data_IF_441481608632
#
_entry.id   IF_441481608632
#
_cell.length_a   1.000
_cell.length_b   1.000
_cell.length_c   1.000
_cell.angle_alpha   90.00
_cell.angle_beta   90.00
_cell.angle_gamma   90.00
#
_symmetry.space_group_name_H-M   'P 1'
#
loop_
_entity.id
_entity.type
_entity.pdbx_description
1 polymer ?
#
# COMPACT_ATOMS: atom_id res chain seq x y z
N UNK A 1 1.26 6.33 -22.61
CA UNK A 1 0.54 6.46 -21.05
C UNK A 1 -0.11 5.55 -21.42
N UNK A 2 0.45 4.13 -20.79
CA UNK A 2 -0.09 2.69 -21.20
C UNK A 2 -1.29 2.36 -20.06
N UNK A 3 -1.32 3.20 -18.82
CA UNK A 3 -2.12 2.82 -17.35
C UNK A 3 -3.19 4.19 -17.85
N UNK A 4 -3.52 5.04 -18.86
CA UNK A 4 -4.18 5.78 -19.34
C UNK A 4 -5.76 5.09 -19.37
N UNK A 5 -6.03 4.08 -20.37
CA UNK A 5 -7.09 3.12 -20.70
C UNK A 5 -7.91 2.50 -19.83
N UNK A 6 -7.20 2.09 -18.63
CA UNK A 6 -7.39 1.77 -17.26
C UNK A 6 -8.13 2.30 -16.33
N UNK A 7 -7.75 4.28 -16.37
CA UNK A 7 -8.54 4.90 -15.30
C UNK A 7 -9.89 4.80 -16.13
N UNK A 8 -9.63 5.63 -17.37
CA UNK A 8 -10.78 5.92 -18.12
C UNK A 8 -12.24 5.20 -18.34
N UNK A 9 -11.71 3.74 -18.08
CA UNK A 9 -12.18 2.58 -18.14
C UNK A 9 -13.37 1.80 -16.64
N UNK A 10 -12.23 2.76 -15.59
CA UNK A 10 -13.14 2.20 -14.53
C UNK A 10 -14.12 3.62 -14.38
N UNK A 11 -13.55 5.15 -14.56
CA UNK A 11 -14.74 6.37 -14.78
C UNK A 11 -15.91 6.20 -15.73
N UNK A 12 -15.31 5.62 -16.89
CA UNK A 12 -16.85 4.90 -18.06
C UNK A 12 -17.79 4.22 -17.30
N UNK A 13 -16.90 2.66 -16.59
CA UNK A 13 -17.98 1.84 -16.26
C UNK A 13 -18.99 2.63 -14.69
N UNK A 14 -18.42 3.37 -13.86
CA UNK A 14 -19.22 4.18 -12.77
C UNK A 14 -19.76 5.00 -13.72
N UNK A 15 -19.88 5.46 -14.45
CA UNK A 15 -20.90 6.55 -15.03
C UNK A 15 -22.40 6.44 -15.92
N UNK A 16 -22.10 4.61 -16.47
CA UNK A 16 -22.83 4.20 -17.32
C UNK A 16 -23.46 3.79 -16.01
N UNK A 17 -23.20 3.23 -15.10
CA UNK A 17 -23.77 2.33 -13.63
C UNK A 17 -24.37 3.80 -13.05
N UNK A 18 -24.45 5.03 -13.18
CA UNK A 18 -25.05 5.99 -12.56
C UNK A 18 -25.67 6.10 -12.94
N UNK A 19 -25.65 6.76 -14.59
CA UNK A 19 -26.93 6.68 -15.60
C UNK A 19 -28.21 5.96 -15.44
N UNK A 20 -27.66 4.04 -14.85
CA UNK A 20 -28.27 2.84 -15.07
C UNK A 20 -28.70 2.56 -16.42
N UNK A 21 -27.84 2.83 -17.49
CA UNK A 21 -27.57 2.20 -18.35
C UNK A 21 -26.50 0.49 -18.54
N UNK A 22 -26.32 0.04 -17.66
CA UNK A 22 -25.33 -0.90 -17.48
C UNK A 22 -25.68 -1.31 -16.04
N UNK A 23 -26.28 -3.14 -16.03
CA UNK A 23 -26.88 -4.00 -15.01
C UNK A 23 -25.23 -4.20 -14.23
N UNK A 24 -25.72 -4.22 -13.09
CA UNK A 24 -24.53 -4.20 -11.69
C UNK A 24 -23.87 -5.40 -12.00
N UNK A 25 -24.88 -6.62 -12.85
CA UNK A 25 -23.43 -7.98 -13.23
C UNK A 25 -22.62 -7.65 -13.85
N UNK A 26 -22.67 -6.93 -15.28
CA UNK A 26 -22.08 -6.44 -16.41
C UNK A 26 -20.98 -5.26 -15.74
N UNK A 27 -21.60 -4.66 -15.12
CA UNK A 27 -20.36 -3.50 -14.97
C UNK A 27 -19.74 -4.47 -13.84
N UNK A 28 -19.93 -5.47 -12.44
CA UNK A 28 -18.85 -5.73 -11.75
C UNK A 28 -18.00 -7.05 -12.57
N UNK A 29 -18.16 -7.73 -13.55
CA UNK A 29 -17.54 -7.92 -14.67
C UNK A 29 -16.34 -7.34 -15.46
N UNK A 30 -16.78 -6.26 -15.57
CA UNK A 30 -16.34 -5.45 -16.51
C UNK A 30 -15.18 -4.81 -15.51
N UNK A 31 -15.26 -4.54 -14.09
CA UNK A 31 -14.31 -3.70 -12.93
C UNK A 31 -13.63 -4.94 -13.11
N UNK A 32 -14.18 -6.09 -12.86
CA UNK A 32 -12.40 -7.49 -12.23
C UNK A 32 -12.27 -7.55 -13.53
N UNK A 33 -12.64 -7.49 -14.82
CA UNK A 33 -11.28 -7.68 -15.55
C UNK A 33 -10.52 -6.37 -16.34
N UNK A 34 -11.33 -5.07 -15.34
CA UNK A 34 -10.13 -4.14 -15.88
C UNK A 34 -9.18 -4.33 -14.76
N UNK A 35 -9.88 -4.70 -13.58
CA UNK A 35 -8.66 -4.96 -12.29
C UNK A 35 -7.44 -5.87 -12.12
N UNK A 36 -7.93 -7.05 -13.11
CA UNK A 36 -7.17 -7.95 -13.38
C UNK A 36 -6.15 -7.46 -14.33
N UNK A 37 -6.45 -7.02 -15.22
CA UNK A 37 -5.60 -6.82 -16.21
C UNK A 37 -4.59 -5.42 -15.95
N UNK A 38 -4.65 -4.52 -14.64
CA UNK A 38 -3.95 -4.02 -13.73
C UNK A 38 -2.60 -4.68 -13.43
N UNK A 39 -3.14 -6.19 -13.09
CA UNK A 39 -1.77 -7.11 -12.25
C UNK A 39 -1.51 -7.94 -13.22
N UNK A 40 -1.89 -8.26 -14.12
CA UNK A 40 -1.41 -9.66 -15.41
C UNK A 40 -0.65 -8.48 -16.13
N UNK A 41 -0.78 -7.85 -16.44
CA UNK A 41 -0.40 -7.14 -17.85
C UNK A 41 1.12 -7.03 -17.42
N UNK A 42 1.43 -6.22 -16.55
CA UNK A 42 2.93 -5.54 -16.36
C UNK A 42 3.64 -6.80 -15.97
N UNK A 43 3.68 -7.85 -15.51
CA UNK A 43 5.19 -9.00 -14.94
C UNK A 43 4.80 -9.27 -16.57
N UNK A 44 3.97 -9.25 -17.85
CA UNK A 44 3.98 -10.14 -18.69
C UNK A 44 5.06 -9.24 -19.61
N UNK A 45 4.92 -7.97 -19.63
CA UNK A 45 5.94 -7.41 -19.98
C UNK A 45 7.22 -6.94 -19.49
N UNK A 46 7.48 -6.95 -17.89
CA UNK A 46 8.67 -7.37 -17.45
C UNK A 46 9.51 -8.47 -17.89
N UNK A 47 8.80 -9.77 -18.19
CA UNK A 47 8.96 -11.41 -18.44
C UNK A 47 9.57 -10.92 -19.78
N UNK A 48 8.72 -10.63 -20.89
CA UNK A 48 8.92 -10.65 -22.39
C UNK A 48 10.29 -9.74 -22.67
N UNK A 49 10.07 -8.23 -22.04
CA UNK A 49 11.26 -7.08 -22.50
C UNK A 49 12.30 -6.85 -21.43
N UNK A 50 13.25 -7.85 -20.74
CA UNK A 50 14.29 -8.10 -19.68
C UNK A 50 14.20 -6.87 -19.14
N UNK A 51 13.19 -5.90 -18.52
CA UNK A 51 13.52 -4.80 -18.19
C UNK A 51 14.68 -5.13 -17.10
N UNK A 52 14.76 -3.98 -16.58
CA UNK A 52 16.12 -3.46 -15.60
C UNK A 52 15.24 -3.84 -14.48
N UNK A 53 15.39 -4.71 -13.01
CA UNK A 53 14.79 -5.24 -11.93
C UNK A 53 14.23 -3.60 -10.79
N UNK A 54 15.04 -2.68 -10.91
CA UNK A 54 14.69 -1.34 -9.96
C UNK A 54 13.62 -1.07 -11.12
N UNK A 55 13.50 -1.01 -12.08
CA UNK A 55 13.00 0.42 -12.60
C UNK A 55 11.42 -0.98 -12.71
N UNK A 56 11.65 -2.31 -13.37
CA UNK A 56 10.41 -3.18 -13.11
C UNK A 56 9.78 -2.96 -11.55
N UNK A 57 10.58 -3.11 -10.24
CA UNK A 57 9.71 -3.19 -8.93
C UNK A 57 9.36 -1.52 -8.94
N UNK A 58 10.10 -0.58 -9.35
CA UNK A 58 9.11 0.65 -8.77
C UNK A 58 7.87 0.77 -10.08
N UNK A 59 8.13 0.38 -11.42
CA UNK A 59 6.78 0.13 -12.02
C UNK A 59 5.66 -0.68 -11.38
N UNK A 60 6.01 -2.11 -11.26
CA UNK A 60 4.93 -2.43 -10.37
C UNK A 60 4.40 -2.24 -9.26
N UNK A 61 5.25 -1.11 -8.40
CA UNK A 61 5.07 -0.88 -7.18
C UNK A 61 3.69 0.26 -7.65
N UNK A 62 4.11 1.58 -8.71
CA UNK A 62 2.89 2.27 -9.12
C UNK A 62 1.35 1.60 -9.75
N UNK A 63 1.54 0.56 -10.53
CA UNK A 63 0.23 -0.21 -10.67
C UNK A 63 -0.13 -0.81 -9.55
N UNK A 64 0.70 -1.51 -8.70
CA UNK A 64 -0.21 -1.64 -7.40
C UNK A 64 -0.96 -0.72 -6.68
N UNK A 65 -0.41 0.46 -6.49
CA UNK A 65 -0.74 1.38 -5.80
C UNK A 65 -2.44 2.08 -6.92
N UNK A 66 -2.04 1.61 -8.15
CA UNK A 66 -3.26 2.50 -8.96
C UNK A 66 -4.19 1.14 -8.63
N UNK A 67 -3.91 -0.11 -8.85
CA UNK A 67 -5.19 -1.28 -8.60
C UNK A 67 -6.07 -0.80 -6.98
N UNK A 68 -4.95 -0.64 -5.98
CA UNK A 68 -5.35 -0.67 -4.80
C UNK A 68 -6.78 0.76 -4.73
N UNK A 69 -5.89 1.88 -5.15
CA UNK A 69 -6.86 3.08 -5.64
C UNK A 69 -8.50 2.37 -6.56
N UNK A 70 -8.15 2.11 -7.47
CA UNK A 70 -9.40 1.77 -8.59
C UNK A 70 -10.25 0.90 -7.77
N UNK A 71 -9.60 -0.03 -6.50
CA UNK A 71 -10.51 -1.22 -6.18
C UNK A 71 -11.67 -0.09 -4.88
N UNK A 72 -10.94 0.75 -4.40
CA UNK A 72 -11.16 1.64 -3.24
C UNK A 72 -12.42 2.70 -4.13
N UNK A 73 -12.01 3.10 -5.23
CA UNK A 73 -12.57 4.12 -6.17
C UNK A 73 -14.39 3.40 -6.63
N UNK A 74 -14.14 1.98 -6.94
CA UNK A 74 -15.47 1.47 -7.44
C UNK A 74 -16.40 1.26 -6.04
N UNK A 75 -16.09 0.33 -4.96
CA UNK A 75 -16.38 0.19 -3.98
C UNK A 75 -17.20 1.52 -2.83
N UNK A 76 -16.47 2.90 -3.05
CA UNK A 76 -17.01 3.80 -2.70
C UNK A 76 -18.13 4.45 -3.03
N UNK A 77 -17.94 4.36 -4.63
CA UNK A 77 -18.96 5.08 -5.64
C UNK A 77 -20.11 3.89 -5.21
N UNK A 78 -20.12 2.42 -5.38
CA UNK A 78 -20.53 1.14 -4.80
C UNK A 78 -21.86 1.83 -3.76
N UNK A 79 -21.22 2.27 -2.76
CA UNK A 79 -21.58 2.12 -1.55
C UNK A 79 -22.58 3.65 -1.86
N UNK A 80 -22.22 4.74 -2.44
CA UNK A 80 -22.91 5.93 -2.97
C UNK A 80 -24.17 5.78 -3.36
N UNK A 81 -23.81 4.66 -4.12
CA UNK A 81 -25.07 4.40 -5.47
C UNK A 81 -26.23 3.40 -4.22
N UNK A 82 -26.14 2.31 -3.39
CA UNK A 82 -26.81 1.91 -2.57
C UNK A 82 -27.26 2.63 -1.46
N UNK A 83 -26.50 3.71 -1.16
CA UNK A 83 -27.32 4.98 -0.38
C UNK A 83 -28.55 5.73 -0.81
N UNK A 84 -28.18 6.28 -2.12
CA UNK A 84 -28.81 6.99 -2.99
C UNK A 84 -30.00 6.50 -3.48
N UNK A 85 -30.23 4.89 -4.02
CA UNK A 85 -31.36 4.11 -3.90
C UNK A 85 -32.03 3.86 -2.78
N UNK A 86 -31.40 3.22 -1.83
CA UNK A 86 -32.20 3.55 -0.16
C UNK A 86 -33.02 4.44 0.16
N UNK A 87 -32.41 6.14 -0.03
CA UNK A 87 -33.03 7.31 0.15
C UNK A 87 -34.23 7.13 -0.49
N UNK A 88 -34.41 6.74 -1.90
CA UNK A 88 -35.37 7.12 -2.74
C UNK A 88 -36.32 6.20 -2.03
N UNK A 89 -36.02 4.88 -2.44
CA UNK A 89 -37.01 3.77 -1.51
C UNK A 89 -37.60 4.26 -0.12
N UNK A 90 -37.06 4.69 0.68
CA UNK A 90 -37.35 5.47 2.07
C UNK A 90 -38.52 6.43 1.67
N UNK A 91 -38.14 7.85 0.84
CA UNK A 91 -38.66 8.73 -0.01
C UNK A 91 -40.30 8.08 -0.54
N UNK A 92 -40.52 7.37 -1.27
CA UNK A 92 -41.55 6.45 -1.42
C UNK A 92 -42.33 6.21 -0.34
N UNK A 93 -41.78 5.59 0.09
CA UNK A 93 -42.53 5.02 1.30
C UNK A 93 -43.27 6.41 2.52
N UNK A 94 -42.61 7.01 2.76
CA UNK A 94 -42.87 8.02 3.69
C UNK A 94 -43.76 9.13 2.68
N UNK A 95 -43.77 9.27 1.56
CA UNK A 95 -45.06 9.75 0.82
C UNK A 95 -46.06 9.47 0.89
N UNK A 96 -46.30 8.87 2.43
CA UNK A 96 -47.99 8.37 2.46
C UNK A 96 -47.78 9.34 3.89
N UNK A 97 -46.77 9.89 4.19
CA UNK A 97 -47.18 10.91 5.48
C UNK A 97 -46.26 12.00 5.17
N UNK A 98 -47.02 12.89 6.06
CA UNK A 98 -46.87 14.51 5.71
C UNK A 98 -45.52 14.75 5.58
N UNK A 99 -44.92 15.59 4.81
CA UNK A 99 -43.33 16.14 4.48
C UNK A 99 -43.09 16.77 5.90
N UNK A 100 -41.95 16.66 5.92
CA UNK A 100 -40.56 17.67 6.38
C UNK A 100 -39.06 17.06 5.13
N UNK A 101 -38.95 18.30 4.89
CA UNK A 101 -37.35 18.23 4.50
C UNK A 101 -36.56 18.79 5.06
N UNK A 102 -35.79 17.38 4.96
CA UNK A 102 -34.28 17.77 5.88
C UNK A 102 -33.64 17.82 4.79
N UNK A 103 -33.19 19.46 5.26
CA UNK A 103 -32.27 19.63 4.11
C UNK A 103 -30.44 19.35 3.85
N UNK A 104 -30.00 19.35 3.37
CA UNK A 104 -28.61 18.63 3.39
C UNK A 104 -27.88 19.08 4.59
N UNK A 105 -26.92 18.51 5.14
CA UNK A 105 -25.88 18.79 6.36
C UNK A 105 -24.95 19.51 5.48
N UNK A 106 -25.58 20.91 5.13
CA UNK A 106 -24.38 22.04 4.84
C UNK A 106 -23.61 22.23 6.22
N UNK A 107 -21.97 22.24 5.98
CA UNK A 107 -21.30 22.20 7.13
C UNK A 107 -20.74 24.03 7.33
N UNK A 108 -21.56 24.30 8.34
CA UNK A 108 -21.09 26.40 8.32
C UNK A 108 -19.34 26.33 8.68
N UNK A 109 -18.61 26.41 7.54
CA UNK A 109 -17.37 27.00 8.07
C UNK A 109 -17.44 28.25 8.56
N UNK A 110 -16.45 28.89 9.53
CA UNK A 110 -16.47 30.28 10.19
C UNK A 110 -16.38 31.39 9.20
N UNK A 111 -16.28 31.44 8.12
CA UNK A 111 -15.99 32.64 6.61
C UNK A 111 -16.68 32.41 5.61
N UNK A 112 -18.21 32.40 5.86
CA UNK A 112 -19.23 33.03 4.92
C UNK A 112 -19.09 32.26 3.19
N UNK A 113 -17.97 31.58 3.00
CA UNK A 113 -18.04 30.64 1.80
C UNK A 113 -18.44 28.71 2.01
N UNK A 114 -19.51 29.02 1.75
CA UNK A 114 -20.17 27.50 1.46
C UNK A 114 -19.51 26.81 0.88
N UNK A 115 -18.27 25.52 1.22
CA UNK A 115 -17.61 24.55 0.68
C UNK A 115 -18.63 24.13 0.08
N UNK A 116 -18.99 24.13 -1.38
CA UNK A 116 -19.49 23.18 -2.21
C UNK A 116 -19.30 22.10 -2.27
N UNK A 117 -20.04 21.23 -1.04
CA UNK A 117 -19.48 19.13 -1.21
C UNK A 117 -20.08 18.96 -2.50
N UNK A 118 -19.13 18.25 -2.99
CA UNK A 118 -19.35 17.50 -3.65
C UNK A 118 -20.38 15.81 -3.37
N UNK A 119 -21.35 16.23 -4.32
CA UNK A 119 -22.24 14.63 -4.07
C UNK A 119 -22.11 13.68 -5.32
N UNK A 120 -22.84 12.53 -4.76
CA UNK A 120 -22.73 11.77 -6.10
C UNK A 120 -23.82 12.35 -6.74
N UNK A 121 -24.51 11.54 -8.35
CA UNK A 121 -23.14 11.27 -8.87
C UNK A 121 -22.04 12.60 -9.43
N UNK A 122 -22.37 13.67 -8.96
CA UNK A 122 -20.98 14.62 -9.40
C UNK A 122 -19.72 14.18 -9.47
N UNK A 123 -19.31 13.72 -8.41
CA UNK A 123 -17.87 13.48 -8.19
C UNK A 123 -17.33 12.18 -9.35
N UNK A 124 -18.43 11.96 -10.26
CA UNK A 124 -17.95 11.11 -11.50
C UNK A 124 -17.45 12.29 -12.79
N UNK A 125 -16.08 13.17 -12.42
CA UNK A 125 -15.81 13.35 -13.53
C UNK A 125 -14.11 13.48 -13.72
N UNK A 126 -13.50 13.58 -14.75
CA UNK A 126 -11.93 13.45 -14.72
C UNK A 126 -11.15 14.34 -13.71
N UNK A 127 -11.31 15.20 -13.17
CA UNK A 127 -10.68 16.11 -12.18
C UNK A 127 -10.56 15.15 -11.17
N UNK A 128 -11.82 14.57 -10.57
CA UNK A 128 -12.09 14.17 -8.97
C UNK A 128 -10.89 12.87 -9.41
N UNK A 129 -11.50 12.31 -10.14
CA UNK A 129 -10.38 10.53 -10.73
C UNK A 129 -8.75 10.98 -10.23
N UNK A 130 -8.59 12.08 -11.24
CA UNK A 130 -6.91 11.61 -11.62
C UNK A 130 -6.47 13.18 -10.08
N UNK A 131 -7.37 13.49 -9.31
CA UNK A 131 -6.98 14.01 -8.60
C UNK A 131 -6.86 12.73 -7.43
N UNK A 132 -7.39 11.86 -6.83
CA UNK A 132 -7.67 10.51 -6.21
C UNK A 132 -6.19 10.05 -6.85
N UNK A 133 -5.54 9.75 -8.23
CA UNK A 133 -4.56 8.63 -8.73
C UNK A 133 -3.50 9.21 -8.20
N UNK A 134 -3.49 10.67 -8.11
CA UNK A 134 -2.24 11.32 -7.63
C UNK A 134 -2.00 11.48 -5.86
N UNK A 135 -3.25 11.45 -5.41
CA UNK A 135 -2.89 11.84 -4.14
C UNK A 135 -2.18 10.70 -3.03
N UNK A 136 -1.50 10.90 -2.15
CA UNK A 136 -0.73 10.21 -1.45
C UNK A 136 -2.11 8.93 -0.04
N UNK A 137 -2.90 8.55 -0.91
CA UNK A 137 -4.43 8.28 -0.08
C UNK A 137 -4.22 6.86 -0.77
N UNK A 138 -4.96 5.94 -0.25
CA UNK A 138 -5.15 4.32 -0.96
C UNK A 138 -6.91 4.73 -0.41
N UNK A 139 -7.45 5.36 -0.12
CA UNK A 139 -8.70 5.00 0.10
C UNK A 139 -9.45 6.30 -0.49
N UNK A 140 -10.51 6.33 -1.38
CA UNK A 140 -11.34 7.35 -2.25
C UNK A 140 -12.52 7.92 -1.10
N UNK A 141 -12.30 9.38 -1.60
CA UNK A 141 -13.29 10.03 -0.90
C UNK A 141 -14.06 11.22 -2.02
N UNK A 142 -15.34 11.30 -1.71
CA UNK A 142 -15.68 12.30 -1.92
C UNK A 142 -15.42 13.78 -2.43
N UNK A 143 -14.69 13.82 -0.71
CA UNK A 143 -14.45 15.72 -0.42
C UNK A 143 -12.97 15.44 0.41
N UNK A 144 -11.93 15.47 -0.10
CA UNK A 144 -10.45 15.36 0.55
C UNK A 144 -10.36 16.53 1.58
N UNK A 145 -9.64 16.38 2.33
CA UNK A 145 -9.50 17.74 2.94
C UNK A 145 -8.16 18.70 2.75
N UNK A 146 -8.30 20.05 2.06
CA UNK A 146 -7.55 20.50 1.13
C UNK A 146 -6.87 21.41 2.42
N UNK A 147 -5.70 21.91 1.99
CA UNK A 147 -4.97 22.79 2.35
C UNK A 147 -5.06 24.14 1.53
N UNK A 148 -5.02 25.31 2.77
CA UNK A 148 -5.07 26.90 1.72
C UNK A 148 -4.45 27.01 0.78
N UNK A 149 -3.14 26.54 0.89
CA UNK A 149 -2.27 26.85 -0.02
C UNK A 149 -1.17 25.99 -0.02
N UNK A 150 -0.31 26.18 -1.33
CA UNK A 150 1.62 25.23 -1.03
C UNK A 150 2.14 26.13 -0.18
N UNK A 151 2.88 25.74 0.74
CA UNK A 151 3.83 26.33 1.54
C UNK A 151 5.64 25.80 0.71
N UNK A 152 5.85 26.86 -0.01
CA UNK A 152 7.03 26.17 -0.80
C UNK A 152 8.06 26.47 -0.41
N UNK A 153 8.53 27.05 0.92
CA UNK A 153 9.50 26.80 1.87
C UNK A 153 9.85 24.76 2.22
N UNK A 154 8.33 24.59 2.40
CA UNK A 154 8.46 23.04 3.34
C UNK A 154 8.31 21.72 2.08
N UNK A 155 7.79 22.09 1.12
CA UNK A 155 8.03 21.95 -0.39
C UNK A 155 9.49 21.41 -0.68
N UNK A 156 10.17 22.67 -1.03
CA UNK A 156 11.15 22.54 -1.18
C UNK A 156 12.20 21.74 -0.37
N UNK A 157 11.90 21.59 1.14
CA UNK A 157 12.63 21.26 2.48
C UNK A 157 12.19 19.55 2.08
N UNK A 158 11.33 19.23 2.24
CA UNK A 158 10.95 17.86 1.82
C UNK A 158 11.11 17.38 0.60
N UNK A 159 11.25 17.86 -0.03
CA UNK A 159 11.88 17.24 -1.90
C UNK A 159 13.35 16.97 -1.25
N UNK A 160 14.08 18.43 -0.91
CA UNK A 160 15.50 18.16 -0.96
C UNK A 160 15.72 16.99 0.21
N UNK A 161 14.76 16.79 0.88
CA UNK A 161 15.40 15.34 2.31
C UNK A 161 15.14 14.04 1.50
N UNK A 162 14.16 13.93 0.93
CA UNK A 162 14.07 13.00 -0.46
C UNK A 162 15.18 12.81 -1.34
N UNK A 163 15.66 13.27 -1.94
CA UNK A 163 16.59 13.84 -2.11
C UNK A 163 17.93 12.81 -1.97
N UNK A 164 18.19 13.68 -1.26
CA UNK A 164 19.62 13.45 0.00
C UNK A 164 19.69 12.03 0.56
N UNK A 165 17.98 12.07 1.14
CA UNK A 165 17.98 10.17 1.77
C UNK A 165 18.05 8.76 0.98
N UNK A 166 17.52 9.32 -0.42
CA UNK A 166 17.59 8.40 -1.38
C UNK A 166 19.34 8.20 -1.59
N UNK A 167 19.96 9.26 -2.12
CA UNK A 167 21.58 9.18 -2.53
C UNK A 167 22.39 8.58 -0.91
N UNK A 168 21.75 8.65 0.12
CA UNK A 168 22.28 8.18 0.92
C UNK A 168 21.49 6.88 1.25
N UNK A 169 20.80 6.10 0.75
CA UNK A 169 20.32 4.89 0.97
C UNK A 169 21.48 4.07 -0.23
N UNK A 170 21.38 4.78 -1.26
CA UNK A 170 22.77 4.39 -2.72
C UNK A 170 23.89 3.87 -2.17
N UNK A 171 24.40 4.90 -1.69
CA UNK A 171 25.76 5.06 -0.83
C UNK A 171 25.70 3.99 0.31
N UNK A 172 25.12 3.48 0.94
CA UNK A 172 25.01 2.63 2.02
C UNK A 172 25.12 1.15 1.24
N UNK A 173 24.01 1.22 0.60
CA UNK A 173 24.15 -0.25 -0.68
C UNK A 173 25.20 -0.42 -1.06
N UNK A 174 26.04 0.80 -1.68
CA UNK A 174 27.02 0.71 -2.30
C UNK A 174 28.45 -0.03 -1.11
N UNK A 175 28.69 1.06 -0.66
CA UNK A 175 29.58 0.92 0.51
C UNK A 175 29.88 -0.65 1.44
N UNK A 176 28.48 -0.79 1.71
CA UNK A 176 28.09 -1.97 3.27
C UNK A 176 27.42 -2.92 2.36
N UNK A 177 26.35 -3.11 1.86
CA UNK A 177 25.78 -4.31 1.14
C UNK A 177 26.73 -5.15 0.40
N UNK A 178 26.55 -4.55 -0.90
CA UNK A 178 27.54 -4.81 -1.90
C UNK A 178 28.91 -5.56 -1.62
N UNK A 179 29.88 -4.89 -0.69
CA UNK A 179 30.87 -5.69 -0.74
C UNK A 179 31.11 -7.17 0.57
N UNK A 180 29.87 -6.98 1.44
CA UNK A 180 29.31 -8.17 2.15
C UNK A 180 28.24 -9.07 0.73
N UNK A 181 28.35 -8.68 0.43
CA UNK A 181 27.69 -10.12 -0.98
C UNK A 181 28.38 -10.28 -2.33
N UNK A 182 29.68 -9.40 -2.50
CA UNK A 182 30.56 -9.99 -3.07
C UNK A 182 31.45 -10.71 -2.57
N UNK A 183 31.46 -10.94 -0.92
CA UNK A 183 32.69 -12.03 -0.57
C UNK A 183 31.44 -13.28 -0.20
N UNK A 184 30.85 -13.42 -1.12
CA UNK A 184 29.90 -14.27 -0.84
C UNK A 184 29.53 -15.27 -1.82
N UNK A 185 30.33 -15.88 -1.86
CA UNK A 185 30.20 -16.75 -3.45
C UNK A 185 29.71 -17.78 -3.98
N UNK A 186 28.53 -17.91 -3.34
CA UNK A 186 27.49 -18.88 -3.46
C UNK A 186 26.13 -18.27 -3.07
N UNK A 187 25.15 -18.53 -3.43
CA UNK A 187 23.49 -18.15 -3.40
C UNK A 187 23.18 -18.83 -2.07
N UNK A 188 22.22 -18.38 -1.46
CA UNK A 188 21.76 -18.71 -0.05
C UNK A 188 21.16 -19.88 -0.13
N UNK A 189 20.44 -20.78 -1.76
CA UNK A 189 19.69 -22.00 -1.34
C UNK A 189 20.93 -23.27 -1.93
N UNK A 190 21.95 -22.94 -1.67
CA UNK A 190 23.19 -23.99 -1.80
C UNK A 190 24.24 -23.96 -0.78
N UNK A 191 23.97 -22.73 0.46
CA UNK A 191 25.09 -22.71 1.32
C UNK A 191 24.60 -23.43 2.63
N UNK A 192 25.53 -24.22 3.33
CA UNK A 192 24.98 -24.82 4.45
C UNK A 192 24.70 -23.65 5.78
N UNK A 193 23.74 -23.86 6.47
CA UNK A 193 22.66 -23.53 7.25
C UNK A 193 23.84 -22.60 8.24
N UNK A 194 24.92 -22.29 8.79
CA UNK A 194 25.83 -21.91 9.74
C UNK A 194 26.38 -20.99 8.90
N UNK A 195 26.48 -21.23 7.79
CA UNK A 195 27.56 -20.00 6.93
C UNK A 195 26.18 -18.92 6.40
N UNK A 196 24.87 -19.35 6.03
CA UNK A 196 23.62 -18.68 5.52
C UNK A 196 23.36 -17.84 6.95
N UNK A 197 23.47 -18.38 8.14
CA UNK A 197 22.79 -17.75 9.69
C UNK A 197 24.26 -16.73 9.84
N UNK A 198 25.64 -16.88 9.64
CA UNK A 198 26.38 -15.49 9.67
C UNK A 198 26.84 -14.85 8.51
N UNK A 199 25.96 -15.24 7.50
CA UNK A 199 25.99 -13.93 6.50
C UNK A 199 24.52 -12.81 6.01
N UNK A 200 23.72 -14.24 6.71
CA UNK A 200 22.52 -13.14 7.48
C UNK A 200 22.27 -11.95 8.25
N UNK A 201 23.48 -12.65 9.73
CA UNK A 201 23.88 -11.84 10.52
C UNK A 201 24.90 -10.14 10.04
N UNK A 202 25.55 -10.79 9.54
CA UNK A 202 26.22 -9.62 8.76
C UNK A 202 25.70 -8.42 8.09
N UNK A 203 24.42 -9.36 7.19
CA UNK A 203 23.34 -8.35 6.81
C UNK A 203 22.84 -7.39 7.64
N UNK A 204 22.18 -8.13 8.67
CA UNK A 204 20.89 -7.53 9.36
C UNK A 204 21.25 -6.62 9.60
N UNK A 205 22.65 -5.70 10.36
CA UNK A 205 22.51 -4.42 10.63
C UNK A 205 22.28 -3.05 9.58
N UNK A 206 23.16 -3.45 7.94
CA UNK A 206 23.04 -2.69 6.94
C UNK A 206 21.56 -2.61 6.74
N UNK A 207 20.90 -3.60 6.72
CA UNK A 207 19.66 -3.97 6.49
C UNK A 207 18.50 -3.13 6.94
N UNK A 208 18.46 -3.31 8.67
CA UNK A 208 17.99 -2.16 9.47
C UNK A 208 18.06 -0.91 8.90
N UNK A 209 19.06 -0.67 8.98
CA UNK A 209 19.63 0.75 8.37
C UNK A 209 19.15 1.66 7.16
N UNK A 210 19.05 0.55 6.47
CA UNK A 210 18.20 1.02 4.72
C UNK A 210 17.01 0.84 5.03
N UNK A 211 16.45 0.06 5.56
CA UNK A 211 15.07 0.12 6.16
C UNK A 211 14.16 1.24 6.52
N UNK A 212 15.19 1.82 7.88
CA UNK A 212 14.83 2.69 9.16
C UNK A 212 14.74 4.10 8.21
N UNK A 213 15.74 4.50 7.11
CA UNK A 213 15.98 5.89 6.33
C UNK A 213 15.40 5.82 5.03
N UNK A 214 14.71 4.13 4.30
CA UNK A 214 13.76 4.49 3.74
C UNK A 214 12.16 5.01 4.25
N UNK A 215 11.70 4.74 5.60
CA UNK A 215 10.71 5.02 6.39
C UNK A 215 10.99 6.85 6.33
N UNK A 216 12.24 7.30 6.36
CA UNK A 216 12.33 8.55 6.27
C UNK A 216 12.05 9.11 5.08
N UNK A 217 12.86 8.22 3.65
CA UNK A 217 12.33 8.51 2.37
C UNK A 217 10.85 8.58 2.38
N UNK A 218 10.16 7.74 2.76
CA UNK A 218 8.34 7.87 2.52
C UNK A 218 7.64 8.69 3.73
N UNK A 219 8.37 9.19 4.38
CA UNK A 219 7.74 10.70 5.24
C UNK A 219 7.76 11.51 4.13
N UNK A 220 9.20 11.69 4.00
CA UNK A 220 9.73 13.08 3.09
C UNK A 220 8.67 13.06 1.63
N UNK A 221 8.56 11.92 1.02
CA UNK A 221 8.03 11.67 -0.10
C UNK A 221 6.62 11.90 -0.28
N UNK A 222 5.79 11.21 0.50
CA UNK A 222 4.53 11.69 0.92
C UNK A 222 4.16 12.95 0.80
N UNK A 223 5.04 13.44 2.11
CA UNK A 223 4.71 15.14 2.21
C UNK A 223 5.00 15.70 0.77
N UNK A 224 6.10 15.61 0.35
CA UNK A 224 6.28 16.62 -0.87
C UNK A 224 4.96 16.28 -1.98
N UNK A 225 4.28 15.32 -1.97
CA UNK A 225 3.18 15.08 -2.64
C UNK A 225 2.21 15.64 -2.54
N UNK A 226 1.74 14.99 -1.10
CA UNK A 226 0.49 16.28 -0.16
C UNK A 226 0.81 17.72 -0.12
N UNK A 227 2.07 18.65 -0.27
CA UNK A 227 2.15 20.14 -0.55
C UNK A 227 1.76 20.62 -1.51
N UNK A 228 2.22 18.97 -2.84
CA UNK A 228 2.08 19.31 -4.15
C UNK A 228 0.89 19.62 -4.47
N UNK A 229 -0.45 18.82 -4.28
CA UNK A 229 -1.36 18.60 -3.71
C UNK A 229 -2.40 19.09 -3.71
N UNK A 230 -1.64 19.89 -2.43
CA UNK A 230 -2.62 20.45 -1.33
C UNK A 230 -3.84 19.48 -0.76
N UNK A 231 -3.16 18.70 -0.27
CA UNK A 231 -3.96 17.20 0.26
C UNK A 231 -3.31 17.74 2.06
N UNK A 232 -4.24 17.39 2.78
CA UNK A 232 -4.00 17.73 4.39
C UNK A 232 -4.16 16.83 4.61
N UNK A 233 -4.67 16.08 4.64
CA UNK A 233 -4.15 14.38 5.27
C UNK A 233 -2.91 14.29 5.22
N UNK A 234 -1.93 14.24 5.89
CA UNK A 234 -0.94 13.59 5.62
C UNK A 234 -0.31 12.81 7.23
N UNK A 235 -1.11 12.04 8.26
CA UNK A 235 -1.12 11.24 8.64
C UNK A 235 -0.70 9.65 7.86
N UNK A 236 0.84 9.66 7.38
CA UNK A 236 0.88 8.56 6.78
C UNK A 236 1.34 7.35 7.50
N UNK A 237 1.93 7.87 8.74
CA UNK A 237 2.63 6.60 9.79
C UNK A 237 2.27 7.33 11.21
N UNK A 238 2.06 6.26 12.53
CA UNK A 238 2.40 6.65 13.34
C UNK A 238 3.57 6.19 14.22
N UNK A 239 3.73 6.50 15.93
CA UNK A 239 4.76 6.24 16.40
C UNK A 239 5.31 4.94 16.79
N UNK A 240 5.43 4.30 15.48
CA UNK A 240 5.63 2.41 15.01
C UNK A 240 6.88 1.90 15.77
N UNK A 241 7.59 2.67 16.27
CA UNK A 241 8.90 2.25 16.63
C UNK A 241 8.79 2.47 18.38
N UNK A 242 7.56 2.43 18.72
CA UNK A 242 7.16 2.24 20.38
C UNK A 242 6.31 1.38 20.35
N UNK A 243 5.90 0.75 19.35
CA UNK A 243 5.07 -0.74 19.37
C UNK A 243 5.23 -1.31 20.38
N UNK A 244 4.28 -2.00 21.05
CA UNK A 244 4.75 -2.74 22.19
C UNK A 244 3.95 -4.19 22.02
N UNK A 245 3.46 -4.21 20.47
CA UNK A 245 2.65 -5.47 19.90
C UNK A 245 3.09 -5.09 18.78
N UNK A 246 3.38 -6.64 18.02
CA UNK A 246 3.00 -6.62 16.49
C UNK A 246 2.30 -6.44 15.71
N UNK A 247 1.14 -6.23 16.51
CA UNK A 247 -0.15 -5.64 16.00
C UNK A 247 -0.53 -3.90 15.63
N UNK A 248 0.06 -3.71 16.89
CA UNK A 248 0.15 -2.15 17.06
C UNK A 248 1.42 -1.73 15.83
N UNK A 249 2.37 -2.30 15.38
CA UNK A 249 3.52 -2.45 14.49
C UNK A 249 2.91 -2.04 13.07
N UNK A 250 1.95 -3.46 12.41
CA UNK A 250 1.24 -3.27 11.41
C UNK A 250 0.30 -1.95 10.73
N UNK A 251 -0.47 -2.33 11.79
CA UNK A 251 -1.38 -0.82 11.91
C UNK A 251 -0.99 0.47 11.89
N UNK A 252 0.56 0.93 12.26
CA UNK A 252 0.99 2.30 12.59
C UNK A 252 1.90 2.94 11.76
N UNK A 253 2.60 1.80 10.76
CA UNK A 253 4.07 1.81 10.17
C UNK A 253 3.31 2.78 8.83
N UNK A 254 2.50 2.36 8.46
CA UNK A 254 1.94 2.63 6.49
C UNK A 254 -0.15 2.40 6.85
N UNK A 255 -0.04 3.77 7.61
CA UNK A 255 -1.69 4.03 7.23
C UNK A 255 -2.62 3.83 6.00
N UNK A 256 -2.08 4.43 5.39
CA UNK A 256 -3.07 4.21 4.05
C UNK A 256 -3.00 2.74 3.57
N UNK A 257 -2.27 2.00 3.83
CA UNK A 257 -2.34 0.60 3.26
C UNK A 257 -3.38 -0.08 4.39
N UNK A 258 -3.06 0.14 5.70
CA UNK A 258 -3.45 0.10 6.66
C UNK A 258 -5.19 0.06 6.39
N UNK A 259 -5.48 1.36 6.34
CA UNK A 259 -6.50 1.89 6.08
C UNK A 259 -7.64 1.27 4.87
N UNK A 260 -7.03 1.22 3.95
CA UNK A 260 -7.32 0.64 2.98
C UNK A 260 -7.74 -0.81 3.49
N UNK A 261 -7.12 -1.68 3.82
CA UNK A 261 -6.80 -3.62 4.06
C UNK A 261 -8.46 -3.59 4.96
N UNK A 262 -8.40 -2.05 5.94
CA UNK A 262 -8.95 -2.22 6.97
C UNK A 262 -10.87 -2.06 6.39
N UNK A 263 -10.66 -1.51 5.26
CA UNK A 263 -11.77 -0.46 5.11
C UNK A 263 -12.55 -1.09 3.85
N UNK A 264 -11.94 -1.78 3.06
CA UNK A 264 -11.85 -2.48 1.59
C UNK A 264 -12.15 -4.08 1.54
N UNK A 265 -11.22 -4.67 2.90
CA UNK A 265 -11.40 -6.03 2.72
C UNK A 265 -11.54 -6.75 4.14
N UNK A 266 -11.03 -5.91 5.57
CA UNK A 266 -11.26 -6.51 6.61
C UNK A 266 -13.15 -6.47 6.70
N UNK A 267 -13.27 -5.10 7.17
CA UNK A 267 -14.81 -4.55 7.69
C UNK A 267 -15.67 -5.46 6.29
N UNK A 268 -15.90 -5.63 5.44
CA UNK A 268 -17.00 -6.22 4.30
C UNK A 268 -16.42 -7.85 4.50
N UNK A 269 -15.29 -8.68 4.68
CA UNK A 269 -15.34 -9.69 5.15
C UNK A 269 -16.05 -10.45 6.19
N UNK A 270 -15.90 -9.24 7.28
CA UNK A 270 -16.46 -9.54 8.50
C UNK A 270 -18.04 -9.39 8.48
N UNK A 271 -18.23 -8.22 8.05
CA UNK A 271 -19.91 -7.82 7.99
C UNK A 271 -20.95 -9.15 6.68
N UNK A 272 -20.07 -9.76 6.45
CA UNK A 272 -20.39 -11.09 5.28
C UNK A 272 -20.16 -12.15 6.46
N UNK A 273 -20.34 -12.41 7.23
CA UNK A 273 -20.15 -13.41 8.61
C UNK A 273 -18.91 -13.93 9.06
N UNK A 274 -17.24 -13.69 8.34
CA UNK A 274 -16.47 -14.23 8.27
C UNK A 274 -15.99 -13.80 10.11
N UNK A 275 -15.54 -14.30 10.58
CA UNK A 275 -15.04 -14.93 11.89
C UNK A 275 -13.69 -13.77 12.01
N UNK A 276 -13.40 -13.05 12.98
CA UNK A 276 -12.24 -11.68 13.17
C UNK A 276 -10.93 -12.35 13.01
N UNK A 277 -10.66 -13.80 13.28
CA UNK A 277 -9.52 -14.40 13.04
C UNK A 277 -9.06 -14.53 11.54
N UNK A 278 -10.43 -15.63 11.02
CA UNK A 278 -10.27 -15.33 8.97
C UNK A 278 -9.93 -14.82 8.73
N UNK A 279 -10.82 -13.31 9.24
CA UNK A 279 -10.67 -11.98 8.16
C UNK A 279 -9.29 -11.39 8.24
N UNK A 280 -8.66 -11.69 9.50
CA UNK A 280 -7.25 -11.03 9.85
C UNK A 280 -6.05 -11.71 8.77
N UNK A 281 -6.59 -13.17 9.02
CA UNK A 281 -5.50 -14.12 8.17
C UNK A 281 -5.55 -14.15 6.37
N UNK A 282 -7.18 -13.52 5.91
CA UNK A 282 -7.11 -12.83 4.70
C UNK A 282 -6.45 -11.31 4.52
N UNK A 283 -6.34 -10.46 5.23
CA UNK A 283 -5.61 -9.45 5.25
C UNK A 283 -4.14 -9.98 4.89
N UNK A 284 -3.28 -10.75 6.03
CA UNK A 284 -2.21 -10.88 5.77
C UNK A 284 -1.88 -11.78 4.69
N UNK A 285 -2.86 -12.73 4.04
CA UNK A 285 -2.72 -13.43 2.72
C UNK A 285 -2.62 -12.26 1.29
N UNK A 286 -3.36 -11.29 1.64
CA UNK A 286 -3.42 -10.77 0.38
C UNK A 286 -2.32 -9.85 0.46
N UNK A 287 -1.88 -9.04 1.72
CA UNK A 287 -0.16 -8.49 1.74
C UNK A 287 0.92 -9.50 1.50
N UNK A 288 1.26 -10.85 1.63
CA UNK A 288 1.70 -11.38 1.61
C UNK A 288 2.05 -11.46 0.21
N UNK A 289 0.98 -12.07 -0.88
CA UNK A 289 1.10 -12.05 -2.72
C UNK A 289 1.39 -10.63 -2.72
N UNK A 290 1.12 -9.38 -2.39
CA UNK A 290 1.89 -8.26 -2.68
C UNK A 290 3.20 -8.34 -2.49
N UNK A 291 3.71 -8.58 -1.09
CA UNK A 291 5.41 -8.55 -1.31
C UNK A 291 5.94 -9.68 -1.82
N UNK A 292 5.41 -10.73 -2.36
CA UNK A 292 5.89 -11.59 -3.22
C UNK A 292 5.78 -11.08 -4.39
N UNK A 293 4.71 -10.68 -5.04
CA UNK A 293 4.65 -9.99 -6.43
C UNK A 293 5.47 -8.80 -6.78
N UNK A 294 5.67 -8.00 -5.79
CA UNK A 294 6.81 -6.68 -5.84
C UNK A 294 8.53 -6.81 -5.88
N UNK A 295 8.56 -8.20 -5.54
CA UNK A 295 10.24 -8.60 -5.07
C UNK A 295 10.48 -10.16 -6.34
N UNK A 296 9.29 -10.59 -6.61
CA UNK A 296 9.38 -11.88 -7.27
C UNK A 296 9.62 -11.40 -8.60
N UNK A 297 8.66 -10.50 -8.79
CA UNK A 297 8.57 -10.39 -10.54
C UNK A 297 9.51 -9.97 -11.15
N UNK A 298 9.93 -9.16 -10.63
CA UNK A 298 11.19 -7.98 -11.29
C UNK A 298 12.25 -8.65 -10.99
N UNK A 299 12.65 -9.21 -9.91
CA UNK A 299 13.77 -10.11 -10.17
C UNK A 299 13.79 -11.24 -10.91
N UNK A 300 12.55 -12.07 -11.11
CA UNK A 300 12.18 -13.04 -11.78
C UNK A 300 12.59 -14.25 -11.21
N UNK A 301 11.93 -14.35 -9.69
CA UNK A 301 12.67 -15.64 -9.12
C UNK A 301 11.43 -15.51 -7.85
N UNK A 302 11.14 -16.89 -8.08
CA UNK A 302 9.90 -17.97 -7.28
C UNK A 302 10.20 -18.20 -6.23
N UNK A 303 10.75 -17.73 -5.45
CA UNK A 303 11.15 -18.44 -3.74
C UNK A 303 10.44 -18.49 -2.71
N UNK A 304 9.28 -17.81 -2.84
CA UNK A 304 8.18 -17.77 -1.97
C UNK A 304 9.09 -17.09 -0.47
N UNK A 305 9.62 -16.38 -0.40
CA UNK A 305 10.29 -16.79 1.42
C UNK A 305 9.51 -15.09 1.35
N UNK A 306 9.31 -14.01 0.59
CA UNK A 306 8.73 -13.24 1.17
C UNK A 306 7.29 -13.00 1.57
N UNK A 307 6.28 -13.98 0.75
CA UNK A 307 5.51 -14.43 1.09
C UNK A 307 5.19 -15.58 2.36
N UNK A 308 6.08 -16.50 2.63
CA UNK A 308 6.20 -17.22 4.12
C UNK A 308 6.46 -16.07 4.88
N UNK A 309 7.74 -15.42 5.19
CA UNK A 309 7.82 -13.88 5.93
C UNK A 309 7.17 -13.34 5.88
N UNK A 310 5.76 -13.11 5.33
CA UNK A 310 4.82 -12.30 5.94
C UNK A 310 3.83 -12.83 6.85
N UNK A 311 3.69 -14.64 6.22
CA UNK A 311 2.61 -14.95 6.89
C UNK A 311 2.93 -15.79 8.15
N UNK A 312 4.32 -15.54 8.52
CA UNK A 312 4.88 -15.90 9.36
C UNK A 312 4.82 -15.11 11.13
N UNK A 313 4.40 -13.56 10.46
CA UNK A 313 4.15 -12.82 11.59
C UNK A 313 2.97 -13.16 12.27
N UNK A 314 1.85 -13.60 11.81
CA UNK A 314 0.49 -13.97 12.26
C UNK A 314 0.78 -14.80 13.53
N UNK A 315 1.55 -16.07 13.44
CA UNK A 315 1.55 -17.12 14.42
C UNK A 315 3.06 -16.42 15.72
N UNK A 316 3.44 -15.92 15.09
CA UNK A 316 5.10 -14.96 15.47
C UNK A 316 3.85 -13.63 16.83
N UNK A 317 2.67 -12.93 16.30
CA UNK A 317 2.08 -12.05 17.04
C UNK A 317 1.56 -12.65 18.35
N UNK A 318 0.97 -13.88 17.81
CA UNK A 318 0.20 -14.77 18.29
C UNK A 318 1.01 -15.20 19.69
N UNK A 319 2.79 -15.44 19.14
CA UNK A 319 2.65 -16.03 20.33
C UNK A 319 3.42 -14.67 21.16
N UNK A 320 4.06 -13.60 20.69
CA UNK A 320 4.32 -12.42 21.52
C UNK A 320 3.38 -11.84 22.35
N UNK A 321 2.06 -12.11 21.85
CA UNK A 321 0.91 -11.45 22.91
C UNK A 321 0.18 -12.28 23.80
N UNK A 322 1.06 -13.92 23.43
CA UNK A 322 0.64 -14.82 24.57
C UNK A 322 1.25 -14.83 25.81
N UNK A 323 2.70 -14.81 25.11
CA UNK A 323 3.48 -14.53 26.29
C UNK A 323 3.96 -13.70 26.96
N UNK A 324 4.49 -12.55 26.28
CA UNK A 324 5.20 -11.11 26.75
C UNK A 324 4.30 -9.72 27.18
N UNK A 325 2.83 -10.59 26.83
CA UNK A 325 1.42 -9.06 27.32
C UNK A 325 1.87 -8.83 29.42
N UNK A 326 2.03 -9.72 29.82
CA UNK A 326 1.53 -9.95 30.81
C UNK A 326 3.19 -9.70 32.05
N UNK A 327 4.22 -9.81 31.25
CA UNK A 327 4.98 -9.81 32.20
C UNK A 327 6.53 -8.85 32.23
N UNK A 328 6.43 -8.01 31.06
CA UNK A 328 7.52 -6.95 30.73
C UNK A 328 7.04 -5.77 30.03
N UNK A 329 6.98 -4.55 30.40
CA UNK A 329 6.27 -3.57 29.39
C UNK A 329 7.14 -3.21 28.12
N UNK A 330 8.41 -4.03 28.18
CA UNK A 330 9.52 -3.60 27.63
C UNK A 330 9.89 -4.70 26.34
N UNK A 331 9.29 -5.91 26.16
CA UNK A 331 9.64 -6.83 25.94
C UNK A 331 9.13 -7.31 24.58
N UNK A 332 7.65 -6.57 24.71
CA UNK A 332 7.12 -6.63 23.36
C UNK A 332 7.68 -5.49 22.33
N UNK A 333 7.99 -4.63 22.84
CA UNK A 333 8.50 -3.80 22.15
C UNK A 333 10.27 -4.45 21.65
N UNK A 334 10.87 -4.66 22.15
CA UNK A 334 12.24 -6.00 21.69
C UNK A 334 11.68 -6.65 20.56
N UNK A 335 10.52 -7.71 21.26
CA UNK A 335 10.23 -8.51 19.82
C UNK A 335 9.59 -7.93 18.37
N UNK A 336 9.46 -6.73 18.83
CA UNK A 336 9.11 -5.99 17.66
C UNK A 336 10.23 -5.63 16.59
N UNK A 337 11.48 -5.28 17.12
CA UNK A 337 12.54 -4.53 16.74
C UNK A 337 13.49 -6.05 16.35
N UNK A 338 13.41 -7.08 17.07
CA UNK A 338 13.73 -8.35 16.28
C UNK A 338 13.76 -8.63 15.32
N UNK A 339 11.73 -8.82 15.22
CA UNK A 339 11.21 -9.23 13.87
C UNK A 339 11.54 -7.92 12.84
N UNK A 340 11.74 -6.76 12.61
CA UNK A 340 11.89 -6.12 11.90
C UNK A 340 13.90 -6.19 11.58
N UNK A 341 14.56 -6.92 12.09
CA UNK A 341 15.80 -6.71 11.51
C UNK A 341 16.02 -8.22 11.49
N UNK A 342 15.42 -9.30 11.67
CA UNK A 342 15.52 -10.96 11.05
C UNK A 342 14.26 -10.96 10.07
N UNK A 343 13.34 -10.56 10.23
CA UNK A 343 12.17 -10.93 9.91
C UNK A 343 12.02 -10.37 8.11
N UNK A 344 10.59 -10.15 8.03
CA UNK A 344 10.80 -9.37 6.87
C UNK A 344 11.24 -8.80 5.38
N UNK A 345 12.07 -7.55 5.91
CA UNK A 345 13.32 -7.05 5.33
C UNK A 345 14.50 -7.89 5.04
N UNK A 346 14.68 -8.69 5.95
CA UNK A 346 15.74 -10.04 5.40
C UNK A 346 15.68 -10.76 4.89
N UNK A 347 14.14 -11.38 4.28
CA UNK A 347 13.85 -11.91 3.43
C UNK A 347 13.94 -11.83 2.17
N UNK A 348 13.59 -10.03 1.99
CA UNK A 348 13.43 -9.43 0.77
C UNK A 348 15.07 -9.13 0.25
N UNK A 349 16.24 -9.04 1.29
CA UNK A 349 17.38 -8.76 1.11
C UNK A 349 17.97 -10.29 0.43
N UNK A 350 17.54 -11.30 1.14
CA UNK A 350 17.40 -12.90 0.50
C UNK A 350 17.42 -12.86 -0.88
N UNK A 351 16.26 -11.69 -1.54
CA UNK A 351 15.89 -12.49 -2.99
C UNK A 351 17.21 -11.50 -3.91
N UNK A 352 17.42 -10.11 -3.47
CA UNK A 352 18.34 -9.55 -4.03
C UNK A 352 19.88 -9.95 -3.74
N UNK A 353 20.00 -10.69 -3.00
CA UNK A 353 21.73 -11.35 -2.62
C UNK A 353 21.53 -12.28 -3.44
N UNK A 354 20.67 -13.31 -3.70
CA UNK A 354 20.60 -14.78 -4.97
C UNK A 354 20.87 -14.30 -6.75
N UNK A 355 19.46 -13.09 -6.87
CA UNK A 355 19.66 -12.39 -7.80
C UNK A 355 21.51 -11.30 -8.21
N UNK A 356 21.91 -11.02 -7.40
CA UNK A 356 23.45 -10.60 -7.40
C UNK A 356 24.46 -11.64 -7.99
N UNK A 357 24.51 -12.49 -6.77
CA UNK A 357 24.93 -13.77 -7.17
C UNK A 357 25.14 -14.48 -8.85
N UNK A 358 23.92 -15.03 -9.02
CA UNK A 358 23.21 -15.32 -9.75
C UNK A 358 23.77 -14.76 -11.52
N UNK A 359 23.66 -13.40 -11.58
CA UNK A 359 23.76 -12.17 -12.45
C UNK A 359 25.16 -11.92 -12.79
N UNK A 360 25.65 -11.64 -11.48
CA UNK A 360 26.93 -10.83 -11.58
C UNK A 360 28.47 -11.59 -10.65
N UNK A 361 27.90 -12.80 -9.91
CA UNK A 361 29.31 -13.65 -9.47
C UNK A 361 29.86 -14.62 -10.17
N UNK A 362 29.42 -14.86 -10.98
CA UNK A 362 29.72 -16.20 -12.46
C UNK A 362 30.91 -15.19 -13.24
N UNK A 363 30.62 -13.63 -13.64
CA UNK A 363 31.05 -13.62 -14.33
C UNK A 363 32.92 -12.72 -14.24
N UNK A 364 33.09 -12.45 -12.89
CA UNK A 364 34.75 -12.62 -12.56
C UNK A 364 35.51 -13.50 -12.05
N UNK A 365 35.18 -15.12 -11.76
CA UNK A 365 35.77 -16.19 -11.79
C UNK A 365 36.46 -16.93 -13.06
N UNK A 366 36.26 -15.60 -14.21
CA UNK A 366 37.26 -15.66 -15.18
C UNK A 366 37.59 -15.20 -15.94
#
# INVERSE_FOLDING_TARGET
SRTEPVILCSLATEKFLATGQLPEGVARNMQVLNLSSILLIPPVVVFVWDCNPVASSLALGCVTVLFLKLVSYHMVNLWCRQQRASRKHHRRRSSSGSGQITQGVNGRTTNGHMAKFVIYPDNLNLYDIYYFIFVPTLCYELNFPRSSRIRKRFLFRRFLESLLLLQLILALAQQWIVPIMENSLKPFQEMNFPAMLERLLKLAVPNILIWYLHSLVFHSTLNTFAELLRFADREFYRDWWNADTVQYFWQNWNIPVHRWCLRHLYKPLVAAGMSKTLACIMVFLLSAFFHEYLVSVPLKMFRVWAFLGMLAQVPFAFVIDNIFRNRYNNLGNMAVWISLIIGQPLAILMYYHDYYIINYGTSRTL
#
